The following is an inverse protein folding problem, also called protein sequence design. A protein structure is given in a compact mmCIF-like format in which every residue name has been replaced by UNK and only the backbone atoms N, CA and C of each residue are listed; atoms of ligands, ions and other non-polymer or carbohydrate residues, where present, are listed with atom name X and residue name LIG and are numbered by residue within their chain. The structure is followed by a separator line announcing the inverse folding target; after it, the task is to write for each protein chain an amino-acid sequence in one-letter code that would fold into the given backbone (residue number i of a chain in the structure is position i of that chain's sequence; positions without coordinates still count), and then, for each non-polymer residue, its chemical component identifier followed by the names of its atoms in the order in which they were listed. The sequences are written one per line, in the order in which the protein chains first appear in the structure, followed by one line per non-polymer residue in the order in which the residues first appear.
data_IF_748833617394
#
_entry.id   IF_748833617394
#
_cell.length_a   1.000
_cell.length_b   1.000
_cell.length_c   1.000
_cell.angle_alpha   90.00
_cell.angle_beta   90.00
_cell.angle_gamma   90.00
#
_symmetry.space_group_name_H-M   'P 1'
#
loop_
_entity.id
_entity.type
_entity.pdbx_description
1 polymer ?
#
# COMPACT_ATOMS: atom_id res chain seq x y z
N UNK A 1 7.50 4.68 12.92
CA UNK A 1 6.73 2.96 13.52
C UNK A 1 5.62 2.63 13.68
N UNK A 2 4.81 2.30 12.67
CA UNK A 2 3.13 1.56 12.97
C UNK A 2 3.22 1.39 14.35
N UNK A 3 2.24 0.63 14.68
CA UNK A 3 1.63 -0.58 15.63
C UNK A 3 2.92 -1.86 15.31
N UNK A 4 3.76 -1.74 16.74
CA UNK A 4 4.96 -2.56 16.48
C UNK A 4 4.03 -4.18 16.97
N UNK A 5 3.46 -4.56 17.17
CA UNK A 5 2.39 -6.00 16.88
C UNK A 5 1.63 -5.87 15.90
N UNK A 6 1.29 -4.85 15.49
CA UNK A 6 0.22 -5.03 14.04
C UNK A 6 0.32 -5.88 13.26
N UNK A 7 1.20 -6.47 12.55
CA UNK A 7 1.39 -7.56 11.70
C UNK A 7 1.10 -8.47 12.58
N UNK A 8 0.61 -9.25 14.01
CA UNK A 8 0.19 -10.09 14.36
C UNK A 8 -1.07 -10.07 14.95
N UNK A 9 -1.81 -8.93 14.99
CA UNK A 9 -2.83 -8.51 15.29
C UNK A 9 -3.84 -8.54 14.41
N UNK A 10 -3.40 -7.86 13.79
CA UNK A 10 -4.43 -7.57 12.41
C UNK A 10 -4.28 -8.24 11.04
N UNK A 11 -5.60 -9.10 10.67
CA UNK A 11 -5.14 -10.00 9.68
C UNK A 11 -5.30 -8.63 8.39
N UNK A 12 -4.73 -9.34 7.05
CA UNK A 12 -4.70 -8.67 6.18
C UNK A 12 -5.74 -8.41 5.04
N UNK A 13 -6.49 -7.57 5.22
CA UNK A 13 -7.49 -7.46 4.11
C UNK A 13 -7.53 -6.41 3.12
N UNK A 14 -8.18 -6.51 1.99
CA UNK A 14 -7.79 -5.75 0.51
C UNK A 14 -9.22 -5.56 0.37
N UNK A 15 -9.13 -4.65 -0.68
CA UNK A 15 -10.73 -4.06 -1.55
C UNK A 15 -11.02 -5.12 -2.09
N UNK A 16 -12.76 -5.31 -2.57
CA UNK A 16 -13.54 -6.46 -3.29
C UNK A 16 -13.62 -5.70 -4.81
N UNK A 17 -14.04 -6.16 -5.10
CA UNK A 17 -14.43 -6.09 -6.60
C UNK A 17 -15.92 -5.68 -6.87
N UNK A 18 -16.70 -5.33 -7.41
CA UNK A 18 -18.27 -5.56 -8.24
C UNK A 18 -18.21 -7.04 -8.55
N UNK A 19 -19.27 -7.81 -8.69
CA UNK A 19 -19.62 -8.64 -9.30
C UNK A 19 -19.71 -8.29 -10.82
N UNK A 20 -18.60 -9.76 -11.93
CA UNK A 20 -18.03 -9.63 -12.66
C UNK A 20 -19.91 -8.92 -13.87
N UNK A 21 -21.19 -9.39 -14.00
CA UNK A 21 -21.65 -9.12 -14.64
C UNK A 21 -22.73 -7.46 -14.67
N UNK A 22 -22.42 -6.96 -13.07
CA UNK A 22 -23.04 -5.79 -12.83
C UNK A 22 -21.91 -4.68 -13.06
N UNK A 23 -20.33 -4.67 -13.31
CA UNK A 23 -19.65 -4.34 -13.89
C UNK A 23 -19.90 -3.82 -15.50
N UNK A 24 -21.09 -4.62 -16.04
CA UNK A 24 -21.48 -4.46 -17.49
C UNK A 24 -22.03 -3.57 -17.84
N UNK A 25 -22.96 -2.76 -16.46
CA UNK A 25 -23.83 -1.72 -16.64
C UNK A 25 -23.35 -0.73 -16.74
N UNK A 26 -22.60 -0.03 -16.41
CA UNK A 26 -21.70 0.95 -16.74
C UNK A 26 -20.06 1.07 -16.41
N UNK A 27 -19.36 2.23 -16.90
CA UNK A 27 -17.97 2.40 -16.72
C UNK A 27 -17.47 2.90 -15.55
N UNK A 28 -17.75 2.94 -14.32
CA UNK A 28 -17.47 3.46 -13.25
C UNK A 28 -16.46 2.39 -12.31
N UNK A 29 -15.90 2.74 -11.21
CA UNK A 29 -14.53 2.68 -10.81
C UNK A 29 -15.57 0.85 -10.32
N UNK A 30 -15.35 -0.18 -10.45
CA UNK A 30 -15.80 -1.33 -9.87
C UNK A 30 -14.67 -1.89 -8.77
N UNK A 31 -13.76 -1.59 -8.08
CA UNK A 31 -12.84 -1.70 -6.83
C UNK A 31 -13.55 -0.92 -5.90
N UNK A 32 -14.28 -1.47 -4.71
CA UNK A 32 -14.60 -1.37 -3.93
C UNK A 32 -13.33 -0.89 -2.62
N UNK A 33 -12.65 0.06 -2.71
CA UNK A 33 -12.37 0.31 -1.41
C UNK A 33 -12.32 0.38 -0.26
N UNK A 34 -11.10 0.23 0.78
CA UNK A 34 -11.30 -0.22 1.74
C UNK A 34 -11.70 1.66 2.91
N UNK A 35 -12.06 1.43 3.81
CA UNK A 35 -12.65 3.01 4.42
C UNK A 35 -11.10 3.18 5.59
N UNK A 36 -11.30 4.69 5.27
CA UNK A 36 -9.99 5.21 5.98
C UNK A 36 -9.25 4.51 6.86
N UNK A 37 -10.42 4.22 7.91
CA UNK A 37 -10.32 3.49 9.42
C UNK A 37 -9.37 2.67 8.98
N UNK A 38 -9.98 1.24 8.23
CA UNK A 38 -9.66 -0.21 7.61
C UNK A 38 -8.15 -0.01 7.76
N UNK A 39 -8.01 1.40 6.08
CA UNK A 39 -6.90 1.53 5.79
C UNK A 39 -5.59 1.84 6.76
N UNK A 40 -5.98 2.77 7.72
CA UNK A 40 -5.01 2.83 9.00
C UNK A 40 -4.46 1.66 9.69
N UNK A 41 -5.66 0.83 9.56
CA UNK A 41 -5.85 -0.63 10.22
C UNK A 41 -4.37 -1.78 9.53
N UNK A 42 -4.67 -1.45 8.40
CA UNK A 42 -3.78 -2.34 7.53
C UNK A 42 -2.27 -1.46 7.29
N UNK A 43 -2.36 -0.49 7.17
CA UNK A 43 -0.91 0.47 7.60
C UNK A 43 -0.04 0.24 9.10
N UNK A 44 -0.99 -0.24 9.88
CA UNK A 44 -0.27 -0.43 11.18
C UNK A 44 0.32 -1.91 11.19
N UNK A 45 0.04 -2.99 10.24
CA UNK A 45 0.62 -4.24 9.96
C UNK A 45 2.01 -3.39 9.32
N UNK A 46 2.82 -2.80 8.83
CA UNK A 46 4.08 -2.39 8.68
C UNK A 46 5.33 -2.60 9.49
N UNK A 47 5.93 -3.49 9.58
CA UNK A 47 6.83 -3.68 10.71
C UNK A 47 7.73 -3.49 11.03
N UNK A 48 7.74 -1.88 10.02
CA UNK A 48 9.27 -1.00 9.96
C UNK A 48 10.61 -1.91 9.67
N UNK A 49 10.85 -2.83 8.64
CA UNK A 49 11.96 -3.17 9.19
C UNK A 49 13.12 -2.17 8.57
N UNK A 50 14.17 -2.68 9.23
CA UNK A 50 16.21 -2.17 9.48
C UNK A 50 16.41 -2.18 7.86
N UNK A 51 16.25 -3.58 7.04
CA UNK A 51 16.32 -3.41 5.85
C UNK A 51 15.01 -3.70 5.08
N UNK A 52 14.42 -2.45 4.42
CA UNK A 52 12.95 -2.72 4.23
C UNK A 52 13.00 -3.56 2.23
N UNK A 53 13.35 -4.97 2.45
CA UNK A 53 13.17 -5.08 0.79
C UNK A 53 12.36 -4.40 0.08
N UNK A 54 10.74 -4.10 0.58
CA UNK A 54 9.77 -3.62 -0.16
C UNK A 54 10.58 -2.28 -0.92
N UNK A 55 11.29 -1.59 -0.40
CA UNK A 55 11.50 -0.46 -0.42
C UNK A 55 12.81 -0.68 -1.77
N UNK A 56 13.77 -1.87 -1.31
CA UNK A 56 14.80 -1.67 -2.16
C UNK A 56 15.28 -1.99 -3.43
N UNK A 57 13.97 -1.94 -4.06
CA UNK A 57 14.22 -2.10 -5.73
C UNK A 57 15.71 -2.86 -6.61
N UNK A 58 16.03 -3.69 -5.85
CA UNK A 58 17.54 -4.56 -6.40
C UNK A 58 16.64 -5.56 -7.25
N UNK A 59 17.83 -5.71 -8.27
CA UNK A 59 17.66 -6.37 -9.15
C UNK A 59 18.37 -8.08 -8.78
N UNK A 60 17.66 -8.76 -8.77
CA UNK A 60 17.68 -10.20 -8.21
C UNK A 60 17.66 -11.37 -9.43
N UNK A 61 18.66 -11.82 -10.12
CA UNK A 61 18.73 -12.51 -11.16
C UNK A 61 18.01 -12.10 -12.24
N UNK A 62 18.18 -10.70 -12.12
CA UNK A 62 17.62 -10.25 -13.70
C UNK A 62 15.94 -10.17 -13.34
N UNK A 63 15.78 -9.70 -12.19
CA UNK A 63 14.23 -9.53 -11.93
C UNK A 63 14.21 -8.55 -10.68
N UNK A 64 13.44 -7.48 -10.85
CA UNK A 64 13.79 -6.12 -9.78
C UNK A 64 12.78 -6.73 -8.54
N UNK A 65 13.19 -6.82 -7.41
CA UNK A 65 12.70 -7.13 -6.19
C UNK A 65 12.71 -5.97 -5.29
N UNK A 66 11.21 -5.50 -5.05
CA UNK A 66 11.03 -4.40 -4.09
C UNK A 66 10.40 -3.50 -5.45
N UNK A 67 10.17 -2.46 -4.53
CA UNK A 67 9.52 -1.17 -5.55
C UNK A 67 10.44 -0.58 -6.16
N UNK A 68 10.70 -0.40 -7.62
CA UNK A 68 11.73 -0.31 -8.53
C UNK A 68 11.93 1.67 -8.42
N UNK A 69 10.97 2.16 -8.02
CA UNK A 69 10.68 3.89 -7.41
C UNK A 69 11.78 3.96 -6.20
N UNK A 70 12.16 2.79 -5.71
CA UNK A 70 12.71 2.91 -3.98
C UNK A 70 11.40 3.68 -3.66
N UNK A 71 10.58 3.71 -3.77
CA UNK A 71 9.09 4.25 -2.73
C UNK A 71 9.68 4.35 -1.04
N UNK A 72 9.15 5.33 -0.24
CA UNK A 72 9.19 4.91 0.96
C UNK A 72 8.31 5.08 1.83
N UNK A 73 7.91 2.95 1.76
CA UNK A 73 7.04 2.69 2.04
C UNK A 73 6.49 2.65 3.50
N UNK A 74 7.78 2.17 4.25
CA UNK A 74 7.93 2.28 5.84
C UNK A 74 7.38 3.35 6.30
N UNK A 75 8.02 4.74 5.74
CA UNK A 75 7.62 6.15 6.25
C UNK A 75 6.21 6.28 6.25
N UNK A 76 6.20 5.85 5.05
CA UNK A 76 4.24 6.37 4.40
C UNK A 76 3.53 5.63 5.20
N UNK A 77 3.65 4.20 5.17
CA UNK A 77 2.95 3.49 6.19
C UNK A 77 2.66 3.95 7.61
N UNK A 78 4.08 4.38 8.23
CA UNK A 78 3.33 4.99 9.55
C UNK A 78 2.80 6.38 9.69
N UNK A 79 3.24 6.71 8.94
CA UNK A 79 2.15 8.10 8.96
C UNK A 79 1.10 7.86 8.60
N UNK A 80 0.17 7.22 7.64
CA UNK A 80 -1.23 6.89 7.49
C UNK A 80 -1.67 6.13 8.53
N UNK A 81 -0.95 4.82 9.10
CA UNK A 81 -1.41 4.35 10.82
C UNK A 81 -1.85 5.89 11.46
N UNK A 82 -0.90 6.74 11.47
CA UNK A 82 -1.54 7.95 12.68
C UNK A 82 -2.35 9.15 12.07
N UNK A 83 -2.78 8.50 11.06
CA UNK A 83 -3.39 9.52 9.83
C UNK A 83 -3.56 11.04 9.96
N UNK A 84 -1.80 10.61 9.39
CA UNK A 84 -0.90 12.27 9.07
C UNK A 84 -0.82 11.71 7.03
N UNK A 85 -2.15 12.41 6.98
CA UNK A 85 -2.50 11.66 5.73
C UNK A 85 -1.89 12.45 4.84
N UNK A 86 -1.94 14.01 4.55
CA UNK A 86 -1.10 14.58 4.16
C UNK A 86 0.54 14.73 3.81
N UNK A 87 0.91 14.32 5.13
CA UNK A 87 2.67 13.90 5.40
C UNK A 87 2.44 12.79 4.17
N UNK A 88 1.93 11.72 4.63
CA UNK A 88 2.17 10.39 4.00
C UNK A 88 2.43 10.84 2.47
N UNK A 89 1.45 11.29 1.93
CA UNK A 89 1.06 11.93 0.65
C UNK A 89 2.57 12.46 -0.11
N UNK A 90 3.05 13.68 1.07
CA UNK A 90 4.38 14.11 0.63
C UNK A 90 5.31 13.33 0.55
N UNK A 91 5.31 12.32 1.22
CA UNK A 91 6.86 11.03 1.38
C UNK A 91 6.33 10.19 -0.13
N UNK A 92 5.19 9.84 -0.38
CA UNK A 92 4.63 9.07 -1.50
C UNK A 92 5.32 10.03 -2.70
N UNK A 93 4.97 11.19 -2.70
CA UNK A 93 5.14 12.21 -4.01
C UNK A 93 6.76 12.54 -4.34
N UNK A 94 7.45 12.46 -3.12
CA UNK A 94 8.66 11.85 -3.60
C UNK A 94 9.67 11.24 -4.31
N UNK A 95 9.05 9.92 -4.39
CA UNK A 95 9.91 9.19 -5.52
C UNK A 95 8.67 8.79 -6.42
N UNK A 96 7.25 8.57 -6.28
CA UNK A 96 6.15 8.19 -7.37
C UNK A 96 5.37 9.48 -7.44
N UNK A 97 5.60 9.91 -8.83
CA UNK A 97 5.04 10.83 -9.21
C UNK A 97 3.39 10.80 -9.33
N UNK A 98 2.78 9.64 -10.07
CA UNK A 98 1.63 9.28 -10.66
C UNK A 98 1.26 7.95 -9.48
N UNK A 99 0.99 8.08 -8.60
CA UNK A 99 0.37 7.03 -7.41
C UNK A 99 -0.77 6.48 -7.70
N UNK A 100 -1.97 7.62 -8.49
CA UNK A 100 -3.22 6.99 -8.87
C UNK A 100 -3.01 6.08 -10.06
N UNK A 101 -1.95 5.85 -11.00
CA UNK A 101 -2.05 5.02 -12.08
C UNK A 101 -1.34 3.83 -11.43
N UNK A 102 -0.17 3.86 -10.71
CA UNK A 102 0.73 2.95 -10.20
C UNK A 102 -0.53 2.31 -9.15
N UNK A 103 -1.22 2.66 -8.38
CA UNK A 103 -1.96 1.65 -7.54
C UNK A 103 -3.11 1.03 -7.75
N UNK A 104 -3.44 1.21 -9.20
CA UNK A 104 -3.95 0.52 -9.99
C UNK A 104 -3.90 -0.78 -10.62
N UNK A 105 -2.02 -0.33 -11.43
CA UNK A 105 -2.22 -0.69 -12.54
C UNK A 105 -0.43 -2.17 -11.91
N UNK A 106 -0.02 -1.39 -10.91
CA UNK A 106 1.43 -2.03 -10.51
C UNK A 106 0.98 -3.16 -10.05
N UNK A 107 1.85 -4.36 -10.61
CA UNK A 107 1.93 -5.54 -10.05
C UNK A 107 2.52 -5.60 -8.24
N UNK A 108 2.76 -4.87 -8.00
CA UNK A 108 3.16 -4.86 -6.13
C UNK A 108 4.27 -5.99 -6.11
N UNK A 109 5.40 -5.23 -6.49
CA UNK A 109 6.72 -6.22 -6.44
C UNK A 109 6.90 -5.73 -4.81
N UNK A 110 6.65 -4.76 -4.53
CA UNK A 110 6.53 -4.28 -2.74
C UNK A 110 6.45 -5.21 -1.82
N UNK A 111 5.04 -5.51 -2.64
CA UNK A 111 4.59 -6.74 -1.51
C UNK A 111 4.59 -8.00 -2.03
N UNK A 112 5.16 -8.73 -2.93
CA UNK A 112 6.11 -10.31 -2.65
C UNK A 112 7.40 -9.74 -2.83
N UNK A 113 7.95 -8.60 -1.82
CA UNK A 113 9.31 -8.54 -1.44
C UNK A 113 9.16 -7.90 -0.02
N UNK A 114 8.07 -8.41 0.54
CA UNK A 114 7.40 -7.60 2.33
C UNK A 114 7.63 -8.90 3.20
N UNK A 115 9.07 -8.53 3.86
CA UNK A 115 9.45 -9.54 5.00
C UNK A 115 8.31 -9.85 6.14
N UNK A 116 7.09 -8.87 5.86
CA UNK A 116 5.85 -9.57 6.64
C UNK A 116 5.31 -10.79 5.81
N UNK A 117 5.36 -10.61 4.92
CA UNK A 117 4.73 -12.01 4.00
C UNK A 117 5.30 -13.30 4.57
N UNK A 118 6.77 -13.26 4.56
CA UNK A 118 7.29 -14.25 5.01
C UNK A 118 7.19 -14.74 6.43
N UNK A 119 6.95 -14.11 7.24
CA UNK A 119 6.63 -14.03 9.13
C UNK A 119 5.17 -14.47 8.95
N UNK A 120 4.56 -13.62 8.63
CA UNK A 120 2.86 -13.85 8.89
C UNK A 120 2.31 -14.77 7.69
N UNK A 121 3.08 -14.86 6.72
CA UNK A 121 2.36 -15.55 5.40
C UNK A 121 1.17 -14.80 4.72
N UNK A 122 1.52 -13.52 4.86
CA UNK A 122 0.36 -12.55 4.46
C UNK A 122 1.41 -11.04 4.35
N UNK A 123 1.83 -10.41 3.30
CA UNK A 123 2.60 -9.15 2.74
C UNK A 123 1.23 -7.88 3.23
N UNK A 124 1.66 -6.86 3.79
CA UNK A 124 1.39 -4.92 3.78
C UNK A 124 0.79 -5.01 2.67
N UNK A 125 -0.82 -4.82 2.75
CA UNK A 125 -1.64 -4.31 1.22
C UNK A 125 -0.64 -2.29 0.59
N UNK A 126 0.18 -2.67 0.41
CA UNK A 126 1.09 -1.49 0.04
C UNK A 126 0.35 -0.66 -1.16
N UNK A 127 -0.10 -1.74 -2.18
CA UNK A 127 -0.34 -0.60 -3.21
C UNK A 127 -2.00 -0.19 -3.05
N UNK A 128 -2.49 -1.16 -1.87
CA UNK A 128 -3.90 -0.31 -1.61
C UNK A 128 -4.01 0.88 -0.48
N UNK A 129 -2.44 1.25 0.27
CA UNK A 129 -2.11 2.06 0.91
C UNK A 129 -2.11 3.52 0.34
N UNK A 130 -0.90 3.01 -0.97
CA UNK A 130 -0.32 4.08 -1.99
C UNK A 130 -1.88 4.37 -2.36
N UNK A 131 -3.08 3.82 -2.66
CA UNK A 131 -4.36 4.12 -3.39
C UNK A 131 -4.82 5.31 -2.50
N UNK A 132 -5.08 4.50 -1.31
CA UNK A 132 -5.86 5.56 0.01
C UNK A 132 -5.32 6.55 0.25
N UNK A 133 -3.91 7.17 0.40
CA UNK A 133 -2.90 8.09 0.18
C UNK A 133 -3.61 8.99 -0.81
N UNK A 134 -3.49 8.75 -1.96
CA UNK A 134 -3.80 9.71 -3.63
C UNK A 134 -5.48 10.35 -3.15
N UNK A 135 -5.94 8.98 -2.90
CA UNK A 135 -7.32 9.29 -2.81
C UNK A 135 -8.02 10.02 -1.40
N UNK A 136 -7.31 10.01 -0.34
CA UNK A 136 -7.85 11.21 0.68
C UNK A 136 -7.39 12.28 0.00
N UNK A 137 -6.37 12.57 -1.04
CA UNK A 137 -6.76 14.45 -1.44
C UNK A 137 -7.77 14.79 -2.36
N UNK A 138 -8.16 13.75 -2.32
CA UNK A 138 -9.24 14.55 -3.25
C UNK A 138 -10.62 14.75 -3.02
N UNK A 139 -10.48 14.00 -1.27
CA UNK A 139 -11.65 14.70 -0.07
C UNK A 139 -11.04 15.78 0.36
N UNK A 140 -10.12 16.30 0.22
CA UNK A 140 -9.97 17.73 1.14
C UNK A 140 -9.96 18.88 -0.29
N UNK A 141 -10.72 18.51 -1.56
CA UNK A 141 -10.29 19.64 -2.38
C UNK A 141 -12.33 20.03 -2.62
#
# INVERSE_FOLDING_TARGET
MGKTTGFMEYARKTSTDVAPLERLENFDEFHLWLSREQQQTQAARCMDCGVPFCQAGMMIGGMASGCPLNNLIPEWNDLVYHGKWELALHRLMATNRFPEFTSRVCPALCEAACTCGDVTGSSVTVRENEHAIIEDRKSVV
#
